data_IF_555021875751
#
_entry.id   IF_555021875751
#
_cell.length_a   1.000
_cell.length_b   1.000
_cell.length_c   1.000
_cell.angle_alpha   90.00
_cell.angle_beta   90.00
_cell.angle_gamma   90.00
#
_symmetry.space_group_name_H-M   'P 1'
#
loop_
_entity.id
_entity.type
_entity.pdbx_description
1 polymer ?
#
# COMPACT_ATOMS: atom_id res chain seq x y z
N UNK A 1 2.05 -10.15 5.21
CA UNK A 1 0.97 -9.64 5.58
C UNK A 1 1.14 -8.77 7.02
N UNK A 2 1.11 -7.32 6.72
CA UNK A 2 1.35 -6.01 7.55
C UNK A 2 -0.01 -6.64 9.04
N UNK A 3 0.62 -6.27 10.15
CA UNK A 3 -0.19 -6.32 11.17
C UNK A 3 -1.34 -6.04 11.59
N UNK A 4 -1.44 -4.63 10.88
CA UNK A 4 -2.39 -3.77 10.64
C UNK A 4 -3.46 -4.47 9.57
N UNK A 5 -3.29 -5.16 8.58
CA UNK A 5 -4.33 -5.24 7.89
C UNK A 5 -5.25 -7.01 8.48
N UNK A 6 -4.60 -7.15 9.94
CA UNK A 6 -4.90 -8.33 10.19
C UNK A 6 -6.31 -7.94 10.85
N UNK A 7 -7.39 -8.59 10.38
CA UNK A 7 -8.40 -8.57 10.82
C UNK A 7 -9.69 -7.84 9.96
N UNK A 8 -8.55 -6.75 8.76
CA UNK A 8 -9.40 -6.26 7.81
C UNK A 8 -10.35 -6.95 6.28
N UNK A 9 -11.41 -7.21 6.24
CA UNK A 9 -11.81 -8.06 5.18
C UNK A 9 -10.97 -7.23 4.26
N UNK A 10 -11.04 -8.35 2.90
CA UNK A 10 -10.18 -8.25 1.41
C UNK A 10 -11.66 -8.10 0.80
N UNK A 11 -12.04 -7.06 0.45
CA UNK A 11 -13.17 -6.65 -0.68
C UNK A 11 -12.20 -5.97 -2.19
N UNK A 12 -13.41 -6.06 -3.33
CA UNK A 12 -13.54 -5.40 -4.19
C UNK A 12 -13.51 -4.13 -4.68
N UNK A 13 -13.10 -2.85 -4.26
CA UNK A 13 -13.25 -1.59 -4.89
C UNK A 13 -13.50 -1.23 -5.83
N UNK A 14 -14.34 -0.81 -7.20
CA UNK A 14 -13.65 -0.34 -8.40
C UNK A 14 -12.73 -1.06 -8.99
N UNK A 15 -12.86 -2.15 -8.82
CA UNK A 15 -12.21 -3.40 -9.68
C UNK A 15 -10.73 -3.40 -8.99
N UNK A 16 -10.24 -3.20 -7.70
CA UNK A 16 -8.89 -3.09 -6.92
C UNK A 16 -9.66 -3.73 -5.96
N UNK A 17 -8.66 -4.92 -5.65
CA UNK A 17 -8.28 -5.49 -4.74
C UNK A 17 -8.08 -4.58 -3.35
N UNK A 18 -8.46 -4.88 -2.18
CA UNK A 18 -8.45 -3.92 -1.20
C UNK A 18 -8.73 -4.57 -0.07
N UNK A 19 -7.98 -3.64 0.88
CA UNK A 19 -8.91 -4.42 2.37
C UNK A 19 -9.20 -3.14 3.22
N UNK A 20 -10.40 -3.62 4.14
CA UNK A 20 -11.54 -2.40 3.91
C UNK A 20 -11.12 -2.19 6.29
N UNK A 21 -11.06 -1.27 6.46
CA UNK A 21 -11.52 -1.13 7.59
C UNK A 21 -12.68 -1.09 8.30
N UNK A 22 -13.08 -0.96 9.88
CA UNK A 22 -14.69 -0.66 10.64
C UNK A 22 -14.86 0.21 10.26
N UNK A 23 -13.88 1.44 10.01
CA UNK A 23 -14.36 2.62 9.47
C UNK A 23 -14.56 3.12 8.18
N UNK A 24 -14.55 2.31 7.46
CA UNK A 24 -14.77 2.20 5.83
C UNK A 24 -13.23 2.63 5.10
N UNK A 25 -12.40 2.88 5.86
CA UNK A 25 -11.41 3.26 5.11
C UNK A 25 -10.62 2.24 4.02
N UNK A 26 -9.94 2.24 3.28
CA UNK A 26 -9.08 1.52 2.14
C UNK A 26 -8.00 1.30 2.26
N UNK A 27 -7.58 0.01 2.22
CA UNK A 27 -6.14 -0.44 2.22
C UNK A 27 -5.81 -0.35 0.95
N UNK A 28 -4.15 -0.50 0.53
CA UNK A 28 -3.41 -1.55 -0.38
C UNK A 28 -2.42 -2.38 0.76
N UNK A 29 -2.43 -3.40 0.29
CA UNK A 29 -0.89 -3.77 0.76
C UNK A 29 0.28 -3.76 -0.28
N UNK A 30 1.08 -3.16 0.44
CA UNK A 30 2.29 -3.40 -0.02
C UNK A 30 3.33 -4.37 0.63
N UNK A 31 3.89 -5.68 -0.32
CA UNK A 31 4.41 -6.61 0.30
C UNK A 31 5.90 -6.06 0.38
N UNK A 32 6.35 -5.20 0.33
CA UNK A 32 7.61 -4.58 0.33
C UNK A 32 7.90 -3.17 1.60
N UNK A 33 6.98 -3.42 2.25
CA UNK A 33 6.88 -2.09 3.63
C UNK A 33 6.19 -3.19 4.64
N UNK A 34 6.21 -2.78 5.60
CA UNK A 34 5.81 -2.76 6.86
C UNK A 34 4.29 -2.68 6.85
N UNK A 35 4.13 -1.27 6.31
CA UNK A 35 3.21 -0.31 6.70
C UNK A 35 2.17 -0.35 5.24
N UNK A 36 0.96 -0.14 5.41
CA UNK A 36 -0.22 0.00 4.43
C UNK A 36 -0.45 1.09 4.14
N UNK A 37 -1.14 1.37 2.79
CA UNK A 37 -1.03 2.56 1.77
C UNK A 37 -2.59 2.51 1.76
N UNK A 38 -2.77 3.97 2.70
CA UNK A 38 -4.49 4.45 2.41
C UNK A 38 -4.43 4.96 1.50
N UNK A 39 -5.64 4.47 0.72
CA UNK A 39 -5.88 4.67 -1.00
C UNK A 39 -7.33 5.65 -0.92
N UNK A 40 -8.12 5.61 0.20
CA UNK A 40 -9.13 6.30 0.24
C UNK A 40 -10.58 5.57 1.18
N UNK A 41 -11.76 6.12 1.10
CA UNK A 41 -12.63 5.61 2.26
C UNK A 41 -13.67 5.00 1.04
N UNK A 42 -14.97 4.67 1.94
CA UNK A 42 -15.95 3.80 0.95
C UNK A 42 -16.68 5.21 0.67
N UNK A 43 -17.13 5.85 1.85
CA UNK A 43 -17.99 7.15 1.71
C UNK A 43 -17.32 8.76 0.57
N UNK A 44 -15.97 8.67 0.73
CA UNK A 44 -15.19 9.40 -0.44
C UNK A 44 -14.41 8.94 -1.88
N UNK A 45 -14.28 7.61 -1.82
CA UNK A 45 -14.12 7.09 -2.62
C UNK A 45 -11.91 7.39 -2.94
N UNK A 46 -11.50 6.91 -3.85
CA UNK A 46 -10.03 7.39 -3.59
C UNK A 46 -9.69 8.73 -3.47
N UNK A 47 -8.07 8.50 -3.15
CA UNK A 47 -7.51 9.98 -2.81
C UNK A 47 -7.49 10.55 -4.25
N UNK A 48 -7.53 11.75 -4.18
CA UNK A 48 -7.27 12.09 -5.52
C UNK A 48 -5.50 12.04 -6.13
N UNK A 49 -5.06 11.81 -4.83
CA UNK A 49 -3.24 11.68 -5.29
C UNK A 49 -2.80 10.19 -5.10
N UNK A 50 -3.83 8.87 -5.39
CA UNK A 50 -3.89 7.76 -4.92
C UNK A 50 -2.94 7.29 -6.07
N UNK A 51 -2.36 7.85 -7.60
CA UNK A 51 -1.21 7.25 -8.23
C UNK A 51 -0.20 7.88 -7.82
N UNK A 52 0.01 9.02 -7.35
CA UNK A 52 1.43 9.60 -6.92
C UNK A 52 1.55 8.78 -5.54
N UNK A 53 1.04 8.45 -4.86
CA UNK A 53 0.88 7.95 -3.50
C UNK A 53 1.82 6.43 -3.91
N UNK A 54 0.97 5.67 -4.66
CA UNK A 54 1.79 4.38 -5.50
C UNK A 54 3.04 4.64 -5.96
N UNK A 55 2.68 6.08 -6.89
CA UNK A 55 4.20 6.07 -7.84
C UNK A 55 5.26 6.18 -6.83
N UNK A 56 5.50 7.04 -5.74
CA UNK A 56 6.07 7.31 -4.62
C UNK A 56 7.07 5.86 -4.09
N UNK A 57 5.80 5.30 -3.62
CA UNK A 57 6.23 3.69 -2.91
C UNK A 57 7.22 2.89 -3.96
N UNK A 58 6.83 2.87 -5.03
CA UNK A 58 7.57 1.85 -6.29
C UNK A 58 9.17 2.54 -6.59
N UNK A 59 8.90 4.05 -6.28
CA UNK A 59 10.78 4.66 -6.22
C UNK A 59 11.18 4.38 -5.18
N UNK A 60 10.48 4.27 -4.48
CA UNK A 60 11.56 4.21 -3.10
C UNK A 60 11.80 2.77 -2.17
N UNK A 61 10.86 1.64 -3.08
CA UNK A 61 11.49 0.37 -3.11
C UNK A 61 12.49 0.24 -3.81
N UNK A 62 12.33 0.77 -5.36
CA UNK A 62 13.36 0.58 -6.23
C UNK A 62 15.10 1.00 -5.69
N UNK A 63 14.47 2.08 -4.94
CA UNK A 63 16.18 2.88 -4.27
C UNK A 63 16.46 2.03 -3.04
N UNK A 64 15.61 1.22 -2.62
CA UNK A 64 16.10 0.20 -1.57
C UNK A 64 16.67 -0.63 -2.04
N UNK A 65 16.38 -1.05 -3.33
CA UNK A 65 16.53 -2.35 -4.02
C UNK A 65 18.16 -2.19 -4.45
N UNK A 66 18.71 -0.88 -4.97
CA UNK A 66 19.61 -0.30 -5.11
C UNK A 66 20.58 -0.79 -3.97
N UNK A 67 20.14 0.17 -3.08
CA UNK A 67 21.29 -0.15 -1.83
C UNK A 67 21.79 -1.52 -1.58
N UNK A 68 20.71 -2.20 -1.06
CA UNK A 68 20.63 -3.78 -0.91
C UNK A 68 21.84 -4.47 -1.84
N UNK A 69 21.88 -4.11 -2.95
CA UNK A 69 22.65 -4.80 -4.06
C UNK A 69 24.15 -4.17 -4.25
N UNK A 70 24.18 -2.90 -3.52
CA UNK A 70 25.64 -2.06 -3.42
C UNK A 70 26.05 -3.15 -2.01
N UNK A 71 25.45 -3.29 -0.72
CA UNK A 71 26.30 -3.46 0.16
C UNK A 71 26.53 -5.32 0.13
N UNK A 72 25.83 -5.98 -1.12
CA UNK A 72 26.23 -7.34 -0.89
C UNK A 72 27.27 -7.22 -1.80
N UNK A 73 27.74 -6.25 -2.79
CA UNK A 73 29.06 -6.21 -3.35
C UNK A 73 30.05 -5.70 -3.03
N UNK A 74 30.06 -5.10 -1.20
CA UNK A 74 31.07 -4.97 -0.42
C UNK A 74 31.37 -6.00 0.62
#
# INVERSE_FOLDING_TARGET
MPVKLNGMPRIIYKGVPVWKSSNGDLFLYDPNSTDTILIGSETNGFLPNVAEICSQRIQDYRASLVERHRMQKK
#
